data_IF_690831342197
#
_entry.id   IF_690831342197
#
_cell.length_a   1.000
_cell.length_b   1.000
_cell.length_c   1.000
_cell.angle_alpha   90.00
_cell.angle_beta   90.00
_cell.angle_gamma   90.00
#
_symmetry.space_group_name_H-M   'P 1'
#
loop_
_entity.id
_entity.type
_entity.pdbx_description
1 polymer ?
#
# COMPACT_ATOMS: atom_id res chain seq x y z
N UNK A 1 46.51 -30.28 -71.80
CA UNK A 1 47.18 -29.24 -70.86
C UNK A 1 46.29 -28.26 -69.32
N UNK A 2 46.62 -28.63 -68.31
CA UNK A 2 45.93 -28.22 -67.05
C UNK A 2 46.63 -28.95 -65.76
N UNK A 3 47.47 -27.85 -65.00
CA UNK A 3 47.91 -27.95 -64.73
C UNK A 3 47.35 -27.38 -63.15
N UNK A 4 47.01 -28.61 -61.72
CA UNK A 4 46.32 -28.20 -60.44
C UNK A 4 47.51 -28.27 -59.98
N UNK A 5 47.03 -26.41 -59.36
CA UNK A 5 48.32 -26.20 -58.46
C UNK A 5 47.85 -26.60 -57.12
N UNK A 6 48.36 -27.43 -56.57
CA UNK A 6 48.18 -27.49 -54.80
C UNK A 6 48.06 -26.41 -54.22
N UNK A 7 46.48 -26.02 -53.60
CA UNK A 7 47.12 -25.03 -52.64
C UNK A 7 47.69 -25.20 -51.58
N UNK A 8 48.80 -24.88 -51.12
CA UNK A 8 49.00 -25.57 -49.75
C UNK A 8 48.37 -24.48 -48.67
N UNK A 9 47.82 -25.60 -47.45
CA UNK A 9 47.66 -24.70 -46.60
C UNK A 9 47.92 -24.50 -45.86
N UNK A 10 48.78 -23.12 -45.45
CA UNK A 10 49.49 -22.41 -44.35
C UNK A 10 49.13 -22.84 -43.05
N UNK A 11 49.84 -24.16 -42.49
CA UNK A 11 49.36 -24.53 -41.08
C UNK A 11 50.13 -23.18 -40.15
N UNK A 12 49.00 -22.63 -38.96
CA UNK A 12 48.93 -21.73 -38.43
C UNK A 12 50.15 -22.31 -37.05
N UNK A 13 50.89 -21.49 -36.96
CA UNK A 13 52.09 -21.72 -35.91
C UNK A 13 51.61 -21.68 -34.97
N UNK A 14 51.97 -22.26 -33.76
CA UNK A 14 52.15 -22.84 -32.59
C UNK A 14 51.34 -21.59 -31.87
N UNK A 15 52.08 -21.11 -31.79
CA UNK A 15 52.26 -19.39 -31.26
C UNK A 15 50.54 -18.63 -30.95
N UNK A 16 50.01 -18.69 -32.90
CA UNK A 16 48.76 -17.89 -33.02
C UNK A 16 47.75 -19.33 -32.41
N UNK A 17 47.77 -20.14 -32.57
CA UNK A 17 47.25 -21.48 -32.04
C UNK A 17 46.94 -21.43 -30.06
N UNK A 18 47.88 -21.47 -29.91
CA UNK A 18 47.94 -20.58 -27.97
C UNK A 18 47.46 -19.72 -28.06
N UNK A 19 47.97 -18.01 -28.82
CA UNK A 19 46.95 -17.25 -28.50
C UNK A 19 45.27 -17.52 -28.72
N UNK A 20 44.81 -17.71 -29.64
CA UNK A 20 43.57 -18.12 -30.04
C UNK A 20 42.93 -19.17 -28.73
N UNK A 21 43.68 -19.95 -28.35
CA UNK A 21 43.15 -20.61 -27.02
C UNK A 21 42.62 -19.87 -25.88
N UNK A 22 44.04 -18.73 -25.39
CA UNK A 22 43.77 -18.46 -24.41
C UNK A 22 42.77 -17.27 -24.66
N UNK A 23 42.25 -16.58 -26.01
CA UNK A 23 41.34 -15.53 -25.87
C UNK A 23 39.97 -16.33 -25.81
N UNK A 24 39.42 -17.75 -26.53
CA UNK A 24 38.84 -18.66 -26.50
C UNK A 24 38.37 -18.83 -24.92
N UNK A 25 39.16 -19.42 -24.36
CA UNK A 25 38.95 -19.13 -22.80
C UNK A 25 38.42 -18.02 -22.22
N UNK A 26 39.30 -17.19 -22.46
CA UNK A 26 38.47 -15.42 -21.87
C UNK A 26 37.30 -15.38 -22.20
N UNK A 27 37.07 -15.58 -23.32
CA UNK A 27 35.57 -15.77 -23.72
C UNK A 27 34.72 -16.53 -23.40
N UNK A 28 35.01 -18.06 -22.95
CA UNK A 28 34.11 -18.57 -22.34
C UNK A 28 34.07 -18.10 -20.65
N UNK A 29 35.34 -17.75 -20.36
CA UNK A 29 34.75 -17.01 -19.11
C UNK A 29 33.94 -15.88 -18.46
N UNK A 30 34.14 -15.20 -19.53
CA UNK A 30 33.09 -13.69 -19.67
C UNK A 30 31.92 -14.08 -19.87
N UNK A 31 31.64 -15.15 -20.59
CA UNK A 31 30.25 -15.24 -21.21
C UNK A 31 29.15 -16.31 -19.36
N UNK A 32 30.47 -17.15 -19.06
CA UNK A 32 29.86 -17.69 -17.71
C UNK A 32 29.64 -16.54 -17.03
N UNK A 33 30.79 -16.05 -16.72
CA UNK A 33 30.36 -14.45 -15.36
C UNK A 33 29.51 -13.78 -15.74
N UNK A 34 29.13 -13.38 -17.15
CA UNK A 34 27.98 -12.78 -17.55
C UNK A 34 26.81 -13.38 -17.08
N UNK A 35 26.71 -14.52 -17.45
CA UNK A 35 25.38 -15.54 -17.12
C UNK A 35 25.25 -15.90 -15.44
N UNK A 36 25.98 -16.08 -15.03
CA UNK A 36 25.99 -15.96 -13.41
C UNK A 36 25.47 -15.00 -12.93
N UNK A 37 26.16 -13.81 -13.55
CA UNK A 37 25.33 -12.04 -13.32
C UNK A 37 23.67 -11.98 -13.29
N UNK A 38 23.83 -12.26 -14.83
CA UNK A 38 22.44 -11.96 -14.96
C UNK A 38 21.14 -13.06 -14.73
N UNK A 39 21.73 -14.21 -13.91
CA UNK A 39 20.89 -15.34 -13.23
C UNK A 39 20.47 -14.50 -12.04
N UNK A 40 21.44 -14.72 -11.17
CA UNK A 40 21.47 -13.99 -9.95
C UNK A 40 20.91 -12.21 -9.69
N UNK A 41 20.15 -11.99 -11.10
CA UNK A 41 19.35 -10.33 -11.02
C UNK A 41 18.21 -11.18 -11.67
N UNK A 42 17.85 -11.88 -12.39
CA UNK A 42 16.60 -12.29 -13.14
C UNK A 42 15.75 -13.68 -12.95
N UNK A 43 16.51 -14.50 -12.34
CA UNK A 43 16.03 -15.79 -12.08
C UNK A 43 15.16 -15.63 -10.73
N UNK A 44 14.32 -16.37 -10.70
CA UNK A 44 13.10 -16.50 -9.46
C UNK A 44 13.98 -16.70 -7.96
N UNK A 45 13.63 -15.62 -7.33
CA UNK A 45 14.41 -16.09 -5.66
C UNK A 45 13.71 -16.11 -4.80
N UNK A 46 12.21 -15.55 -5.11
CA UNK A 46 11.01 -16.02 -4.07
C UNK A 46 10.49 -17.22 -4.40
N UNK A 47 10.57 -17.76 -3.64
CA UNK A 47 9.78 -19.23 -3.19
C UNK A 47 8.48 -19.18 -1.98
N UNK A 48 7.56 -19.53 -2.65
CA UNK A 48 6.38 -19.49 -1.31
C UNK A 48 5.50 -20.85 -1.67
N UNK A 49 5.01 -21.17 -0.90
CA UNK A 49 4.22 -22.31 -0.77
C UNK A 49 2.53 -21.95 -1.39
N UNK A 50 2.22 -20.52 -1.43
CA UNK A 50 0.70 -20.16 -2.00
C UNK A 50 1.59 -18.67 -2.96
N UNK A 51 0.49 -18.37 -3.21
CA UNK A 51 0.44 -17.65 -4.78
C UNK A 51 1.29 -16.12 -4.28
N UNK A 52 1.34 -15.76 -3.20
CA UNK A 52 1.38 -14.44 -2.04
C UNK A 52 2.11 -14.66 -0.85
N UNK A 53 2.91 -13.71 -0.27
CA UNK A 53 3.32 -13.43 1.12
C UNK A 53 2.58 -12.22 1.31
N UNK A 54 2.50 -11.77 2.59
CA UNK A 54 2.06 -10.50 3.05
C UNK A 54 3.33 -10.16 3.69
N UNK A 55 4.48 -9.34 3.37
CA UNK A 55 5.45 -8.73 4.26
C UNK A 55 5.49 -7.45 4.77
N UNK A 56 5.21 -6.88 5.88
CA UNK A 56 5.23 -5.45 6.88
C UNK A 56 6.78 -4.72 6.67
N UNK A 57 7.17 -4.05 6.49
CA UNK A 57 7.68 -2.96 6.97
C UNK A 57 7.76 -1.96 7.74
N UNK A 58 7.88 -1.64 9.36
CA UNK A 58 7.36 -0.76 9.94
C UNK A 58 8.39 -0.32 9.95
N UNK A 59 7.62 1.17 9.99
CA UNK A 59 7.97 2.92 10.04
C UNK A 59 9.77 2.51 10.83
N UNK A 60 10.46 3.22 10.30
CA UNK A 60 11.68 3.12 11.02
C UNK A 60 12.63 2.26 10.92
N UNK A 61 11.92 1.18 10.28
CA UNK A 61 12.87 -0.29 10.00
C UNK A 61 13.84 0.01 8.72
N UNK A 62 15.02 -0.87 9.17
CA UNK A 62 15.95 -0.42 8.25
C UNK A 62 16.29 -1.96 7.32
N UNK A 63 17.64 -1.26 6.85
CA UNK A 63 17.60 -2.54 5.83
C UNK A 63 17.67 -4.43 6.66
N UNK A 64 19.01 -4.02 7.95
CA UNK A 64 18.82 -5.39 8.28
C UNK A 64 17.61 -6.03 8.76
N UNK A 65 16.32 -5.28 9.29
CA UNK A 65 15.02 -5.94 9.08
C UNK A 65 14.24 -6.32 8.53
N UNK A 66 14.43 -5.71 7.08
CA UNK A 66 13.89 -6.36 5.68
C UNK A 66 14.76 -7.76 5.56
N UNK A 67 16.14 -7.61 5.36
CA UNK A 67 16.84 -8.78 5.36
C UNK A 67 16.66 -9.80 6.15
N UNK A 68 16.34 -10.05 7.75
CA UNK A 68 15.93 -10.67 8.42
C UNK A 68 14.90 -11.49 8.31
N UNK A 69 13.89 -10.48 8.15
CA UNK A 69 12.25 -11.02 7.66
C UNK A 69 12.24 -11.57 6.82
N UNK A 70 12.73 -10.98 5.72
CA UNK A 70 12.72 -12.27 4.19
C UNK A 70 13.16 -13.61 4.55
N UNK A 71 14.30 -13.84 5.38
CA UNK A 71 14.76 -14.90 5.73
C UNK A 71 14.44 -16.06 5.96
N UNK A 72 14.31 -15.23 7.51
CA UNK A 72 13.18 -16.09 8.66
C UNK A 72 12.17 -16.40 8.25
N UNK A 73 11.18 -15.25 7.16
CA UNK A 73 10.36 -15.97 6.75
C UNK A 73 10.41 -16.91 5.72
N UNK A 74 11.06 -17.32 5.22
CA UNK A 74 11.52 -18.26 4.37
C UNK A 74 10.86 -17.38 2.69
N UNK A 75 10.96 -16.19 2.96
CA UNK A 75 10.41 -15.87 1.42
C UNK A 75 11.83 -16.05 0.14
N UNK A 76 12.93 -15.45 0.59
CA UNK A 76 13.78 -15.63 -0.16
C UNK A 76 14.78 -16.87 0.16
N UNK A 77 14.68 -17.55 -1.11
CA UNK A 77 15.96 -18.61 -0.92
C UNK A 77 17.23 -18.81 -1.05
N UNK A 78 18.08 -17.68 -1.56
CA UNK A 78 19.45 -17.23 -1.83
C UNK A 78 19.68 -15.86 -0.95
N UNK A 79 19.58 -15.20 0.14
CA UNK A 79 19.75 -13.76 0.69
C UNK A 79 20.77 -13.32 0.09
N UNK A 80 22.12 -14.02 -0.40
CA UNK A 80 23.36 -13.53 -0.73
C UNK A 80 22.48 -12.48 -2.23
N UNK A 81 22.37 -13.58 -3.21
CA UNK A 81 22.04 -13.09 -4.05
C UNK A 81 20.99 -11.78 -4.60
N UNK A 82 19.95 -11.35 -3.30
CA UNK A 82 18.85 -10.55 -2.90
C UNK A 82 19.84 -9.28 -2.20
N UNK A 83 20.69 -9.67 -1.51
CA UNK A 83 21.70 -8.37 -0.79
C UNK A 83 22.60 -7.97 -1.97
N UNK A 84 23.22 -8.57 -2.47
CA UNK A 84 23.79 -7.75 -3.93
C UNK A 84 23.11 -6.97 -4.53
N UNK A 85 21.82 -7.54 -5.40
CA UNK A 85 21.52 -6.83 -5.95
C UNK A 85 20.56 -5.49 -5.36
N UNK A 86 19.97 -5.29 -3.82
CA UNK A 86 19.50 -4.80 -2.98
C UNK A 86 20.66 -3.53 -3.09
N UNK A 87 21.69 -3.72 -2.92
CA UNK A 87 22.99 -3.14 -2.80
C UNK A 87 23.88 -2.23 -4.05
N UNK A 88 23.72 -2.80 -4.99
CA UNK A 88 23.97 -2.50 -6.66
C UNK A 88 22.81 -1.68 -6.89
N UNK A 89 21.48 -1.44 -5.78
CA UNK A 89 20.09 -0.74 -6.49
C UNK A 89 19.84 0.29 -5.24
N UNK A 90 21.21 0.85 -4.17
CA UNK A 90 21.04 1.37 -3.32
C UNK A 90 19.64 1.57 -2.65
N UNK A 91 19.23 -0.13 -2.51
CA UNK A 91 17.80 -0.24 -1.68
C UNK A 91 18.54 -0.30 0.32
N UNK A 92 19.87 -0.86 -0.11
CA UNK A 92 20.33 -1.47 1.64
C UNK A 92 20.38 0.19 2.59
N UNK A 93 20.17 1.64 2.04
CA UNK A 93 20.14 2.63 2.47
C UNK A 93 18.63 3.70 2.52
N UNK A 94 17.79 2.76 2.06
CA UNK A 94 16.45 3.27 1.43
C UNK A 94 15.00 2.46 1.23
N UNK A 95 15.56 1.86 2.47
CA UNK A 95 13.86 1.24 3.16
C UNK A 95 13.21 2.12 2.80
N UNK A 96 11.78 1.70 2.42
CA UNK A 96 10.38 2.11 2.37
C UNK A 96 9.77 0.97 3.32
N UNK A 97 9.02 1.88 4.57
CA UNK A 97 7.83 1.13 5.24
C UNK A 97 7.07 0.93 4.46
N UNK A 98 6.08 -0.03 4.62
CA UNK A 98 4.59 -0.49 3.57
C UNK A 98 4.45 -1.93 4.07
N UNK A 99 3.34 -2.01 3.95
CA UNK A 99 2.61 -3.62 3.04
C UNK A 99 3.35 -3.73 2.04
N UNK A 100 3.11 -5.11 1.67
CA UNK A 100 3.97 -5.68 0.50
C UNK A 100 3.44 -6.74 0.25
N UNK A 101 3.05 -7.14 -1.19
CA UNK A 101 2.29 -8.30 -1.60
C UNK A 101 2.75 -9.01 -2.28
N UNK A 102 4.27 -9.74 -1.42
CA UNK A 102 4.87 -10.56 -2.62
C UNK A 102 4.58 -11.59 -2.94
N UNK A 103 4.24 -11.51 -4.52
CA UNK A 103 4.08 -12.86 -5.29
C UNK A 103 5.01 -13.81 -5.45
N UNK A 104 4.60 -15.28 -5.66
CA UNK A 104 5.45 -16.17 -5.69
C UNK A 104 6.73 -15.98 -7.13
N UNK A 105 7.47 -16.43 -7.27
CA UNK A 105 8.53 -16.42 -8.21
C UNK A 105 8.99 -15.22 -8.55
N UNK A 106 8.90 -14.02 -7.79
CA UNK A 106 9.64 -13.33 -8.27
C UNK A 106 11.26 -13.00 -8.54
N UNK A 107 11.66 -12.69 -9.00
CA UNK A 107 13.35 -12.14 -8.99
C UNK A 107 14.07 -11.34 -8.30
N UNK A 108 15.05 -11.40 -8.24
CA UNK A 108 15.49 -10.32 -7.33
C UNK A 108 15.82 -8.78 -7.50
N UNK A 109 15.69 -9.00 -9.00
CA UNK A 109 15.12 -7.37 -9.60
C UNK A 109 13.68 -6.74 -9.54
N UNK A 110 13.02 -8.07 -9.40
CA UNK A 110 11.50 -7.11 -9.25
C UNK A 110 11.38 -7.49 -8.09
N UNK A 111 11.86 -7.91 -6.77
CA UNK A 111 11.49 -7.90 -4.97
C UNK A 111 12.40 -6.36 -4.99
N UNK A 112 13.27 -6.10 -5.02
CA UNK A 112 14.10 -5.16 -5.16
C UNK A 112 13.49 -3.83 -5.67
N UNK A 113 13.01 -3.99 -6.97
CA UNK A 113 12.24 -2.84 -7.47
C UNK A 113 11.29 -2.39 -6.45
N UNK A 114 9.80 -3.48 -6.31
CA UNK A 114 9.14 -3.36 -5.36
C UNK A 114 9.07 -2.50 -4.18
N UNK A 115 10.07 -3.75 -3.44
CA UNK A 115 10.36 -2.83 -2.06
C UNK A 115 11.01 -1.09 -2.16
N UNK A 116 11.73 -1.11 -3.17
CA UNK A 116 12.61 0.25 -3.46
C UNK A 116 11.67 1.69 -3.71
N UNK A 117 10.33 1.37 -4.69
CA UNK A 117 9.70 2.09 -5.06
C UNK A 117 8.42 1.96 -3.85
N UNK A 118 8.72 1.67 -3.17
CA UNK A 118 7.56 1.57 -2.16
C UNK A 118 6.32 1.38 -2.64
N UNK A 119 6.33 -0.09 -3.60
CA UNK A 119 4.85 -0.21 -4.47
C UNK A 119 4.11 -0.79 -3.22
N UNK A 120 3.54 -0.14 -2.51
CA UNK A 120 2.82 -1.26 -1.26
C UNK A 120 1.18 -1.55 -1.59
N UNK A 121 1.14 -3.13 -0.84
CA UNK A 121 -0.55 -3.02 -1.46
C UNK A 121 -1.07 -2.54 0.12
N UNK A 122 -2.45 -1.81 -0.76
CA UNK A 122 -3.19 -1.17 0.05
C UNK A 122 -4.29 -1.96 0.92
N UNK A 123 -4.17 -1.33 1.78
CA UNK A 123 -5.42 -1.97 3.24
C UNK A 123 -7.05 -1.56 2.82
N UNK A 124 -7.78 -2.41 2.91
CA UNK A 124 -9.18 -1.74 3.16
C UNK A 124 -10.00 -1.14 4.37
N UNK A 125 -9.80 0.00 4.55
CA UNK A 125 -10.04 -0.06 6.00
C UNK A 125 -12.01 0.14 5.83
N UNK A 126 -12.65 -0.87 6.68
CA UNK A 126 -14.20 -0.88 6.96
C UNK A 126 -14.66 -0.30 7.98
N UNK A 127 -15.43 0.98 7.98
CA UNK A 127 -16.33 1.21 9.24
C UNK A 127 -17.30 1.35 9.24
N UNK A 128 -18.72 1.02 9.80
CA UNK A 128 -20.14 1.32 9.57
C UNK A 128 -19.95 2.63 11.01
N UNK A 129 -21.39 2.75 10.79
CA UNK A 129 -21.59 4.17 11.86
C UNK A 129 -20.96 4.20 13.23
N UNK A 130 -20.53 4.86 13.81
CA UNK A 130 -19.92 4.69 14.96
C UNK A 130 -19.96 5.72 15.69
N UNK A 131 -20.43 5.00 16.99
CA UNK A 131 -20.79 5.75 18.37
C UNK A 131 -19.77 6.71 18.86
N UNK A 132 -18.24 6.89 18.46
CA UNK A 132 -17.76 7.44 19.12
C UNK A 132 -16.36 8.11 18.42
N UNK A 133 -15.67 8.43 18.32
CA UNK A 133 -13.91 8.56 17.83
C UNK A 133 -13.31 7.36 18.91
N UNK A 134 -13.38 7.19 19.69
CA UNK A 134 -12.47 6.03 20.03
C UNK A 134 -12.83 4.40 19.46
N UNK A 135 -14.19 4.39 19.36
CA UNK A 135 -14.42 3.17 19.00
C UNK A 135 -13.94 3.00 17.45
N UNK A 136 -14.54 4.47 16.54
CA UNK A 136 -13.56 4.82 15.22
C UNK A 136 -12.05 4.38 15.35
N UNK A 137 -11.37 4.84 16.40
CA UNK A 137 -9.64 4.58 16.53
C UNK A 137 -9.81 2.98 16.40
N UNK A 138 -10.83 2.36 17.16
CA UNK A 138 -10.62 1.04 17.91
C UNK A 138 -11.18 -0.03 16.74
N UNK A 139 -11.95 0.95 15.48
CA UNK A 139 -12.35 0.02 14.43
C UNK A 139 -11.02 0.15 12.91
N UNK A 140 -10.71 1.32 12.84
CA UNK A 140 -9.48 1.41 11.34
C UNK A 140 -8.10 1.33 12.00
N UNK A 141 -7.56 1.17 13.11
CA UNK A 141 -6.44 0.89 13.88
C UNK A 141 -6.09 -0.62 13.62
N UNK A 142 -6.68 -1.61 13.54
CA UNK A 142 -6.60 -3.19 13.16
C UNK A 142 -6.17 -3.21 12.10
N UNK A 143 -6.12 -2.47 10.84
CA UNK A 143 -5.67 -2.64 9.48
C UNK A 143 -4.48 -1.42 9.22
N UNK A 144 -3.98 -0.59 10.03
CA UNK A 144 -2.69 0.47 10.16
C UNK A 144 -2.00 0.17 10.94
N UNK A 145 -0.71 0.61 10.66
CA UNK A 145 0.64 0.39 12.24
C UNK A 145 0.38 1.05 13.07
N UNK A 146 -0.74 2.52 13.24
CA UNK A 146 -0.82 3.37 14.46
C UNK A 146 -1.07 2.48 15.35
N UNK A 147 -0.83 2.76 16.75
CA UNK A 147 -1.19 2.64 17.80
C UNK A 147 -2.70 2.71 18.00
N UNK A 148 -3.75 2.04 18.36
CA UNK A 148 -4.67 2.46 19.02
C UNK A 148 -5.02 3.36 20.47
N UNK A 149 -3.83 3.75 20.75
CA UNK A 149 -4.43 4.89 22.24
C UNK A 149 -3.98 6.04 21.61
N UNK A 150 -2.84 6.05 21.05
CA UNK A 150 -2.54 6.80 20.08
C UNK A 150 -3.27 7.37 19.31
N UNK A 151 -3.92 6.94 17.79
CA UNK A 151 -4.78 7.05 17.20
C UNK A 151 -5.90 7.65 17.92
N UNK A 152 -6.59 7.09 19.02
CA UNK A 152 -7.85 7.59 19.40
C UNK A 152 -7.29 8.84 20.29
N UNK A 153 -6.05 9.24 20.97
CA UNK A 153 -5.95 10.40 21.86
C UNK A 153 -5.33 11.57 20.71
N UNK A 154 -5.68 11.22 19.46
CA UNK A 154 -5.17 11.79 18.29
C UNK A 154 -6.52 12.63 18.20
N UNK A 155 -7.44 11.45 17.35
CA UNK A 155 -8.72 11.92 17.21
C UNK A 155 -9.97 12.60 18.05
N UNK A 156 -9.43 12.48 19.70
CA UNK A 156 -10.04 12.95 20.29
C UNK A 156 -9.98 14.42 21.44
N UNK A 157 -8.45 15.13 20.60
CA UNK A 157 -7.90 16.03 20.95
C UNK A 157 -8.94 17.45 20.91
N UNK A 158 -9.14 17.64 21.80
CA UNK A 158 -10.39 19.19 21.60
C UNK A 158 -10.00 20.25 20.39
N UNK A 159 -8.76 20.30 20.32
CA UNK A 159 -8.27 21.64 19.03
C UNK A 159 -8.43 20.93 17.52
N UNK A 160 -8.02 19.80 17.89
CA UNK A 160 -8.28 19.29 16.15
C UNK A 160 -9.49 19.22 15.51
N UNK A 161 -10.86 19.34 15.88
CA UNK A 161 -12.22 19.90 15.50
C UNK A 161 -11.77 21.03 14.49
N UNK A 162 -11.09 22.02 14.72
CA UNK A 162 -11.31 23.60 14.85
C UNK A 162 -10.09 23.69 13.13
N UNK A 163 -8.95 22.67 13.38
CA UNK A 163 -8.19 22.16 12.26
C UNK A 163 -8.96 21.99 11.00
N UNK A 164 -10.31 21.16 11.04
CA UNK A 164 -11.13 21.04 9.99
C UNK A 164 -12.35 21.44 9.67
N UNK A 165 -12.67 22.67 10.22
CA UNK A 165 -13.96 23.29 9.89
C UNK A 165 -14.71 23.14 11.14
N UNK A 166 -14.76 22.20 11.74
CA UNK A 166 -15.65 21.43 12.75
C UNK A 166 -15.91 21.87 14.87
N UNK A 167 -16.51 21.95 15.14
CA UNK A 167 -16.70 22.17 16.50
C UNK A 167 -16.55 20.35 16.97
N UNK A 168 -16.38 20.33 18.03
CA UNK A 168 -16.19 19.21 18.97
C UNK A 168 -17.50 17.96 18.94
N UNK A 169 -18.41 18.72 18.66
CA UNK A 169 -20.02 18.06 18.81
C UNK A 169 -20.24 17.84 17.17
N UNK A 170 -19.93 18.38 16.41
CA UNK A 170 -19.92 17.97 15.29
C UNK A 170 -18.90 17.38 14.02
N UNK A 171 -17.55 16.65 14.57
CA UNK A 171 -16.21 16.81 13.96
C UNK A 171 -16.66 14.95 14.04
N UNK A 172 -17.51 13.91 14.69
CA UNK A 172 -18.17 12.71 14.11
C UNK A 172 -18.17 13.00 12.90
N UNK A 173 -19.40 13.75 12.40
CA UNK A 173 -20.21 13.69 11.51
C UNK A 173 -19.09 14.03 9.98
N UNK A 174 -17.56 14.13 9.75
CA UNK A 174 -16.75 14.27 8.54
C UNK A 174 -16.45 13.21 8.38
N UNK A 175 -16.85 11.51 9.38
CA UNK A 175 -16.12 10.60 9.16
C UNK A 175 -17.35 9.60 8.43
N UNK A 176 -17.37 9.92 7.07
CA UNK A 176 -18.84 8.96 6.36
C UNK A 176 -18.41 7.79 6.68
N UNK A 177 -19.12 6.99 6.78
CA UNK A 177 -19.28 5.47 7.39
C UNK A 177 -18.97 4.71 5.53
N UNK A 178 -17.75 3.97 5.08
CA UNK A 178 -17.92 3.18 4.05
C UNK A 178 -16.18 2.45 3.84
N UNK A 179 -16.14 1.90 2.80
CA UNK A 179 -15.01 1.45 2.98
C UNK A 179 -13.96 1.92 1.81
N UNK A 180 -12.91 2.04 3.07
CA UNK A 180 -11.50 3.27 1.83
C UNK A 180 -10.00 2.34 1.75
N UNK A 181 -9.54 2.60 1.02
CA UNK A 181 -7.99 2.14 0.59
C UNK A 181 -7.14 3.63 1.26
N UNK A 182 -6.50 2.23 2.15
CA UNK A 182 -5.29 3.10 2.65
C UNK A 182 -3.82 2.47 2.43
N UNK A 183 -2.58 3.10 2.94
CA UNK A 183 -1.62 2.39 3.44
C UNK A 183 -1.69 2.10 4.61
N UNK A 184 -0.89 1.04 4.36
CA UNK A 184 -0.51 0.22 6.56
C UNK A 184 0.06 0.98 7.03
N UNK A 185 0.82 2.07 6.69
CA UNK A 185 1.46 3.06 7.46
C UNK A 185 0.71 4.29 7.26
N UNK A 186 -0.57 4.34 7.25
CA UNK A 186 -1.04 5.50 7.16
C UNK A 186 -0.98 6.59 8.96
N UNK A 187 -0.65 7.55 9.12
CA UNK A 187 -0.34 7.95 10.44
C UNK A 187 -2.03 8.63 10.45
N UNK A 188 -2.26 8.69 11.96
CA UNK A 188 -3.70 9.30 12.47
C UNK A 188 -3.97 10.73 11.79
N UNK A 189 -3.05 11.55 11.60
CA UNK A 189 -3.37 12.23 10.82
C UNK A 189 -3.40 12.86 9.27
N UNK A 190 -2.68 11.97 8.48
CA UNK A 190 -2.73 11.47 7.15
C UNK A 190 -4.49 10.59 7.09
N UNK A 191 -4.68 9.98 8.03
CA UNK A 191 -6.18 9.33 8.00
C UNK A 191 -7.00 10.53 7.90
N UNK A 192 -7.32 11.55 8.93
CA UNK A 192 -7.65 12.46 9.19
C UNK A 192 -8.39 13.65 8.13
N UNK A 193 -7.20 13.68 7.13
CA UNK A 193 -6.58 14.52 6.50
C UNK A 193 -7.41 13.80 4.99
N UNK A 194 -7.03 12.76 4.73
CA UNK A 194 -8.18 11.69 3.90
C UNK A 194 -10.05 12.18 3.78
N UNK A 195 -9.83 11.54 5.48
CA UNK A 195 -11.16 11.80 5.95
C UNK A 195 -12.20 12.92 5.53
N UNK A 196 -11.23 13.97 5.70
CA UNK A 196 -11.74 15.70 5.49
C UNK A 196 -12.23 15.61 3.83
N UNK A 197 -11.14 14.65 3.00
CA UNK A 197 -11.40 14.94 1.33
C UNK A 197 -12.06 14.32 1.10
N UNK A 198 -12.83 13.28 1.90
CA UNK A 198 -13.75 12.30 1.53
C UNK A 198 -15.06 12.97 1.77
N UNK A 199 -15.21 13.36 2.98
CA UNK A 199 -16.27 14.01 3.22
C UNK A 199 -16.63 15.51 2.40
N UNK A 200 -15.70 16.21 2.11
CA UNK A 200 -16.28 17.08 1.10
C UNK A 200 -16.63 16.91 -0.46
N UNK A 201 -16.04 15.95 -1.12
CA UNK A 201 -16.56 14.86 -2.14
C UNK A 201 -18.06 14.43 -2.08
N UNK A 202 -18.11 13.35 -0.92
CA UNK A 202 -19.31 12.90 -0.43
C UNK A 202 -20.42 14.25 -0.47
N UNK A 203 -20.51 15.48 0.07
CA UNK A 203 -21.47 16.34 -0.02
C UNK A 203 -20.93 17.18 -0.87
N UNK A 204 -20.19 16.96 -2.12
CA UNK A 204 -20.02 17.82 -3.31
C UNK A 204 -21.84 17.73 -4.65
N UNK A 205 -22.25 18.55 -4.91
CA UNK A 205 -23.32 18.44 -6.08
C UNK A 205 -24.45 18.20 -5.21
N UNK A 206 -24.86 17.32 -5.35
CA UNK A 206 -26.75 17.50 -5.20
C UNK A 206 -26.84 17.17 -4.08
N UNK A 207 -26.07 16.32 -2.81
CA UNK A 207 -26.41 16.32 -1.38
C UNK A 207 -26.49 17.83 -0.69
N UNK A 208 -25.68 18.67 -0.87
CA UNK A 208 -25.48 19.92 -0.45
C UNK A 208 -26.40 20.88 -0.58
N UNK A 209 -27.13 20.84 -2.06
CA UNK A 209 -28.16 21.18 -2.64
C UNK A 209 -29.34 20.59 -1.47
N UNK A 210 -29.45 19.28 -1.51
CA UNK A 210 -30.67 18.81 -0.48
C UNK A 210 -30.73 19.57 0.84
N UNK A 211 -29.51 19.32 1.37
CA UNK A 211 -29.31 20.28 2.62
C UNK A 211 -29.90 21.44 2.68
N UNK A 212 -29.12 22.30 2.59
CA UNK A 212 -29.90 23.49 1.81
C UNK A 212 -31.28 23.95 1.77
N UNK A 213 -32.04 22.98 0.61
CA UNK A 213 -33.53 23.35 0.44
C UNK A 213 -34.07 22.45 2.11
N UNK A 214 -33.74 21.54 2.97
CA UNK A 214 -34.56 21.55 3.94
C UNK A 214 -33.83 22.15 5.13
N UNK A 215 -32.99 23.57 4.48
CA UNK A 215 -32.42 24.88 5.52
C UNK A 215 -31.51 24.24 6.89
N UNK A 216 -31.25 22.77 6.81
CA UNK A 216 -30.27 21.73 7.40
C UNK A 216 -28.86 21.97 6.84
N UNK A 217 -27.81 22.40 7.59
CA UNK A 217 -26.62 22.34 7.79
C UNK A 217 -25.95 20.67 7.57
N UNK A 218 -25.02 19.99 7.00
CA UNK A 218 -24.48 18.70 6.90
C UNK A 218 -24.41 18.23 7.87
N UNK A 219 -24.39 18.66 8.87
CA UNK A 219 -23.99 18.00 10.38
C UNK A 219 -25.22 17.22 10.96
N UNK A 220 -26.32 18.34 10.69
CA UNK A 220 -27.94 18.04 11.02
C UNK A 220 -28.37 16.87 10.47
N UNK A 221 -28.06 16.95 9.01
CA UNK A 221 -28.38 15.77 7.69
C UNK A 221 -27.41 14.27 8.58
N UNK A 222 -26.53 14.56 8.79
CA UNK A 222 -26.04 13.32 9.16
C UNK A 222 -26.48 12.58 10.54
N UNK A 223 -26.54 13.51 11.73
CA UNK A 223 -27.77 13.81 12.79
C UNK A 223 -28.80 12.88 12.29
N UNK A 224 -28.98 13.38 11.78
CA UNK A 224 -30.89 12.92 11.13
C UNK A 224 -30.86 11.12 10.82
N UNK A 225 -29.79 11.42 10.06
CA UNK A 225 -29.53 10.17 9.37
C UNK A 225 -29.15 9.21 10.24
N UNK A 226 -28.05 9.22 11.47
CA UNK A 226 -27.72 8.07 12.39
C UNK A 226 -28.76 7.75 13.18
N UNK A 227 -29.90 8.89 13.00
CA UNK A 227 -30.85 8.40 14.11
C UNK A 227 -32.02 7.71 13.37
N UNK A 228 -32.06 8.03 12.08
CA UNK A 228 -32.71 7.05 11.44
C UNK A 228 -32.54 5.12 11.35
N UNK A 229 -30.95 5.81 11.27
CA UNK A 229 -30.57 3.70 10.87
C UNK A 229 -30.79 3.35 12.11
N UNK A 230 -30.22 4.05 13.22
CA UNK A 230 -30.18 3.20 14.55
C UNK A 230 -31.81 2.67 15.03
N UNK A 231 -32.81 3.09 14.27
CA UNK A 231 -34.12 2.97 14.18
C UNK A 231 -34.94 2.41 13.39
N UNK A 232 -34.33 2.04 11.89
CA UNK A 232 -34.93 1.42 10.93
C UNK A 232 -34.32 -0.01 10.86
N UNK A 233 -34.90 -1.02 10.84
CA UNK A 233 -33.98 -2.35 10.27
C UNK A 233 -34.01 -2.98 9.12
N UNK A 234 -34.70 -1.56 8.05
CA UNK A 234 -34.87 -2.27 6.45
C UNK A 234 -34.79 -0.73 5.51
N UNK A 235 -34.11 -0.81 4.52
CA UNK A 235 -33.95 0.69 3.99
C UNK A 235 -34.72 1.27 3.75
N UNK A 236 -36.06 0.38 3.53
CA UNK A 236 -37.36 0.59 2.83
C UNK A 236 -38.71 1.66 3.65
N UNK A 237 -37.89 1.47 4.72
CA UNK A 237 -38.42 2.43 6.09
C UNK A 237 -37.98 3.22 5.71
N UNK A 238 -36.75 3.99 5.40
CA UNK A 238 -35.71 5.37 6.42
C UNK A 238 -36.33 6.56 5.40
N UNK A 239 -37.46 6.28 4.23
CA UNK A 239 -37.83 7.46 3.90
C UNK A 239 -39.14 7.85 4.69
N UNK A 240 -39.51 6.89 5.39
CA UNK A 240 -41.24 7.10 5.91
C UNK A 240 -40.59 7.42 7.40
N UNK A 241 -39.62 7.23 8.10
CA UNK A 241 -38.87 7.74 9.28
C UNK A 241 -38.33 9.01 9.45
N UNK A 242 -37.77 8.95 8.55
CA UNK A 242 -36.91 10.34 8.36
C UNK A 242 -37.99 11.31 8.03
N UNK A 243 -39.04 11.67 7.44
CA UNK A 243 -40.34 12.16 6.87
C UNK A 243 -40.79 12.37 8.39
N UNK A 244 -41.09 11.54 8.74
CA UNK A 244 -41.59 11.86 10.32
C UNK A 244 -40.72 12.86 11.26
N UNK A 245 -39.02 12.32 11.35
CA UNK A 245 -38.17 13.29 12.38
C UNK A 245 -38.51 15.09 11.44
N UNK A 246 -38.18 15.04 10.21
CA UNK A 246 -38.06 16.47 9.88
C UNK A 246 -39.79 17.13 9.93
N UNK A 247 -40.36 16.24 10.00
CA UNK A 247 -42.09 16.93 10.05
C UNK A 247 -42.02 17.39 11.75
N UNK A 248 -41.48 16.61 13.20
CA UNK A 248 -41.29 17.08 14.74
C UNK A 248 -40.28 18.17 14.12
N UNK A 249 -39.10 18.32 13.72
CA UNK A 249 -38.25 19.71 13.56
C UNK A 249 -38.88 20.67 13.32
N UNK A 250 -39.64 20.41 12.07
CA UNK A 250 -40.61 21.78 12.01
C UNK A 250 -41.80 22.14 13.02
N UNK A 251 -42.35 21.70 13.46
CA UNK A 251 -43.15 21.76 14.78
C UNK A 251 -42.61 21.96 15.67
N UNK A 252 -40.98 22.14 15.75
CA UNK A 252 -40.60 21.95 16.89
C UNK A 252 -40.54 20.86 18.31
N UNK A 253 -40.87 19.96 17.88
CA UNK A 253 -41.53 18.85 19.23
C UNK A 253 -39.67 18.27 19.26
N UNK A 254 -39.25 18.03 20.79
CA UNK A 254 -38.09 17.26 20.41
C UNK A 254 -37.73 15.87 20.33
N UNK A 255 -36.36 15.17 20.09
CA UNK A 255 -36.73 13.88 19.06
C UNK A 255 -36.05 13.60 20.03
#
# INVERSE_FOLDING_TARGET
>A
MAKFERRRTRKMGKAVRISMLVVFLGLVIMVLVVFKLYARVFTPNVNLDTAHELFYIPTGSDFAYVLGGLEEGGIIEDTKSFLWVASKKYYDINVKPGRYKIRNGLSNNELVNMLRSGNQDPVMVVFNNVRSLDFLAGKVTPYLEADSADFASYLTDKELPAKYGFDAATFSSMFIPETYEFFWTTSPEEFTDRMKQEYEKFWDGERDRKANKLEMTRAEVVALASIVDEETLYNDENSRVAGLYLNRLEQGIPL
#
